data_IF_545400418064
#
_entry.id   IF_545400418064
#
_cell.length_a   1.000
_cell.length_b   1.000
_cell.length_c   1.000
_cell.angle_alpha   90.00
_cell.angle_beta   90.00
_cell.angle_gamma   90.00
#
_symmetry.space_group_name_H-M   'P 1'
#
loop_
_entity.id
_entity.type
_entity.pdbx_description
1 polymer ?
#
# COMPACT_ATOMS: atom_id res chain seq x y z
N UNK A 1 -10.71 -8.17 2.69
CA UNK A 1 -10.62 -8.13 0.87
C UNK A 1 -11.75 -8.29 0.89
N UNK A 2 -12.52 -8.55 1.39
CA UNK A 2 -14.15 -9.26 0.81
C UNK A 2 -14.75 -7.81 -0.61
N UNK A 3 -14.13 -6.71 -0.39
CA UNK A 3 -14.57 -5.58 -1.36
C UNK A 3 -13.16 -5.14 -2.45
N UNK A 4 -11.81 -5.89 -2.07
CA UNK A 4 -10.78 -5.44 -2.70
C UNK A 4 -11.03 -6.43 -4.28
N UNK A 5 -10.61 -5.49 -5.62
CA UNK A 5 -10.86 -6.45 -6.97
C UNK A 5 -9.82 -7.76 -7.03
N UNK A 6 -10.32 -8.39 -7.54
CA UNK A 6 -9.81 -9.68 -7.99
C UNK A 6 -8.33 -9.17 -8.35
N UNK A 7 -7.40 -9.85 -7.88
CA UNK A 7 -5.94 -10.19 -8.22
C UNK A 7 -5.09 -11.36 -8.20
N UNK A 8 -4.56 -11.69 -9.01
CA UNK A 8 -3.42 -12.54 -9.17
C UNK A 8 -2.67 -12.31 -7.83
N UNK A 9 -2.22 -11.46 -7.87
CA UNK A 9 -1.04 -11.14 -6.37
C UNK A 9 -1.19 -9.80 -5.71
N UNK A 10 -0.82 -10.22 -4.35
CA UNK A 10 -0.78 -9.18 -3.58
C UNK A 10 0.66 -8.81 -3.18
N UNK A 11 1.05 -7.49 -3.50
CA UNK A 11 2.31 -6.87 -2.99
C UNK A 11 2.05 -6.15 -1.66
N UNK A 12 3.41 -6.32 -0.54
CA UNK A 12 3.16 -5.52 0.14
C UNK A 12 4.62 -5.23 0.95
N UNK A 13 4.44 -3.69 1.84
CA UNK A 13 5.98 -4.02 2.21
C UNK A 13 6.01 -4.98 3.18
N UNK A 14 7.58 -5.49 3.92
CA UNK A 14 8.24 -6.45 4.75
C UNK A 14 7.69 -5.99 6.35
N UNK A 15 7.19 -4.90 6.53
CA UNK A 15 5.86 -4.55 7.59
C UNK A 15 4.62 -5.26 7.71
N UNK A 16 4.49 -5.60 6.76
CA UNK A 16 3.21 -6.82 6.48
C UNK A 16 3.62 -8.43 6.43
N UNK A 17 4.93 -8.49 6.82
CA UNK A 17 5.32 -10.20 7.26
C UNK A 17 4.40 -10.54 8.66
N UNK A 18 2.97 -11.33 7.88
CA UNK A 18 2.60 -12.21 9.14
C UNK A 18 1.88 -13.06 8.35
N UNK A 19 2.07 -14.21 8.79
CA UNK A 19 1.34 -15.70 8.62
C UNK A 19 -0.20 -15.60 8.58
N UNK A 20 -1.04 -14.76 9.43
CA UNK A 20 -2.08 -14.55 9.05
C UNK A 20 -2.79 -13.57 8.18
N UNK A 21 -1.77 -12.54 7.65
CA UNK A 21 -1.88 -11.90 6.52
C UNK A 21 -1.62 -12.60 5.24
N UNK A 22 -0.95 -13.05 4.98
CA UNK A 22 -0.48 -14.19 4.26
C UNK A 22 -1.63 -15.28 3.67
N UNK A 23 -2.20 -16.12 5.34
CA UNK A 23 -3.41 -17.00 4.57
C UNK A 23 -4.60 -16.43 4.18
N UNK A 24 -5.29 -14.99 4.98
CA UNK A 24 -6.39 -13.87 4.12
C UNK A 24 -6.19 -13.61 2.75
N UNK A 25 -4.45 -13.71 2.06
CA UNK A 25 -4.70 -13.34 0.83
C UNK A 25 -4.56 -14.73 0.08
N UNK A 26 -3.85 -15.86 0.60
CA UNK A 26 -4.31 -16.84 -0.48
C UNK A 26 -5.84 -17.47 -0.38
N UNK A 27 -6.73 -17.51 0.33
CA UNK A 27 -8.10 -17.65 0.81
C UNK A 27 -8.45 -16.81 -0.19
N UNK A 28 -8.05 -15.42 -0.30
CA UNK A 28 -8.95 -14.69 -1.42
C UNK A 28 -8.57 -15.44 -3.12
N UNK A 29 -7.55 -16.20 -3.07
CA UNK A 29 -7.45 -16.78 -4.56
C UNK A 29 -5.90 -16.47 -5.08
N UNK A 30 -5.18 -14.94 -4.01
CA UNK A 30 -4.50 -14.34 -4.41
C UNK A 30 -2.87 -15.03 -3.71
N UNK A 31 -1.55 -14.96 -4.46
CA UNK A 31 -0.31 -14.94 -4.33
C UNK A 31 0.35 -14.00 -3.39
N UNK A 32 0.80 -13.92 -1.95
CA UNK A 32 1.07 -13.23 -1.16
C UNK A 32 3.35 -12.74 -1.91
N UNK A 33 3.32 -11.88 -2.50
CA UNK A 33 4.20 -11.28 -2.84
C UNK A 33 5.15 -10.11 -1.87
N UNK A 34 5.19 -10.87 -0.05
CA UNK A 34 5.45 -9.90 0.83
C UNK A 34 6.84 -10.37 1.36
N UNK A 35 8.30 -9.66 1.53
CA UNK A 35 9.46 -10.32 1.98
C UNK A 35 9.41 -11.13 3.37
N UNK A 36 9.59 -11.59 3.78
CA UNK A 36 10.10 -12.02 5.11
C UNK A 36 10.97 -11.30 6.28
N UNK A 37 10.41 -11.22 7.23
CA UNK A 37 11.41 -10.09 8.52
C UNK A 37 12.88 -10.90 8.31
N UNK A 38 13.84 -10.11 8.80
CA UNK A 38 14.97 -10.42 8.69
C UNK A 38 15.24 -11.90 9.57
N UNK A 39 14.89 -11.76 11.07
CA UNK A 39 14.63 -12.66 11.87
C UNK A 39 13.43 -13.70 11.81
N UNK A 40 12.65 -13.74 10.87
CA UNK A 40 12.02 -14.95 10.31
C UNK A 40 12.69 -16.13 9.78
N UNK A 41 12.47 -17.70 10.52
CA UNK A 41 12.60 -18.75 9.98
C UNK A 41 13.02 -19.04 8.37
N UNK A 42 12.07 -18.73 7.84
CA UNK A 42 11.40 -18.19 6.34
C UNK A 42 12.38 -17.40 5.69
N UNK A 43 13.04 -16.53 5.95
CA UNK A 43 14.16 -15.10 5.41
C UNK A 43 15.03 -15.63 4.48
N UNK A 44 14.79 -16.61 4.21
CA UNK A 44 15.98 -17.54 2.82
C UNK A 44 14.75 -17.30 1.87
N UNK A 45 13.42 -17.52 2.26
CA UNK A 45 12.46 -17.74 1.35
C UNK A 45 12.70 -16.79 -0.11
N UNK A 46 12.64 -17.38 -1.60
CA UNK A 46 12.71 -16.50 -2.57
C UNK A 46 11.00 -15.71 -2.79
N UNK A 47 11.42 -14.11 -2.76
CA UNK A 47 10.31 -13.63 -3.11
C UNK A 47 10.57 -13.08 -4.75
N UNK A 48 9.42 -13.09 -5.04
CA UNK A 48 9.62 -12.33 -7.10
C UNK A 48 9.73 -10.95 -6.63
N UNK A 49 11.18 -11.02 -6.92
CA UNK A 49 11.65 -9.19 -6.49
C UNK A 49 11.27 -7.94 -8.04
N UNK A 50 10.75 -8.93 -9.36
CA UNK A 50 10.24 -8.33 -9.90
C UNK A 50 8.62 -7.23 -10.07
N UNK A 51 7.95 -8.51 -9.25
CA UNK A 51 6.81 -7.91 -8.48
C UNK A 51 6.56 -6.84 -7.63
N UNK A 52 7.78 -7.51 -6.15
CA UNK A 52 7.99 -6.55 -5.29
C UNK A 52 8.38 -4.97 -5.70
N UNK A 53 8.86 -5.25 -7.23
CA UNK A 53 9.45 -3.44 -7.46
C UNK A 53 8.26 -2.71 -7.51
N UNK A 54 7.23 -3.21 -7.87
CA UNK A 54 5.62 -2.18 -8.05
C UNK A 54 5.42 -1.67 -6.64
N UNK A 55 5.92 -2.11 -5.62
CA UNK A 55 5.26 -0.90 -4.63
C UNK A 55 5.94 0.12 -4.36
N UNK A 56 7.08 0.48 -5.41
CA UNK A 56 7.23 1.80 -5.22
C UNK A 56 6.10 2.66 -6.10
N UNK A 57 4.88 2.25 -6.51
CA UNK A 57 3.90 3.35 -7.34
C UNK A 57 2.84 3.94 -6.21
N UNK A 58 3.16 3.13 -5.56
CA UNK A 58 1.98 3.25 -4.01
C UNK A 58 2.64 4.30 -3.05
N UNK A 59 4.58 3.72 -2.67
CA UNK A 59 5.41 4.67 -1.92
C UNK A 59 5.26 6.25 -2.70
N UNK A 60 5.37 5.93 -4.01
CA UNK A 60 5.47 7.59 -5.06
C UNK A 60 3.65 8.47 -4.62
N UNK A 61 2.77 7.44 -4.83
CA UNK A 61 2.01 8.59 -4.72
C UNK A 61 1.69 8.66 -2.84
N UNK A 62 2.01 8.17 -2.22
CA UNK A 62 1.68 8.42 -0.98
C UNK A 62 3.26 9.92 -0.71
N UNK A 63 4.45 9.65 -1.22
CA UNK A 63 5.09 10.86 -1.16
C UNK A 63 4.30 12.08 -2.05
N UNK A 64 3.76 11.75 -2.79
CA UNK A 64 2.72 13.27 -3.57
C UNK A 64 2.47 13.74 -2.71
N UNK A 65 1.28 12.81 -2.11
CA UNK A 65 0.38 13.51 -1.31
C UNK A 65 0.75 14.19 0.09
N UNK A 66 1.91 13.69 0.65
CA UNK A 66 2.88 14.57 1.67
C UNK A 66 3.43 15.95 1.69
N UNK A 67 3.23 16.21 0.32
CA UNK A 67 3.46 18.05 -0.08
C UNK A 67 2.45 18.73 0.83
N UNK A 68 1.20 18.11 0.87
CA UNK A 68 0.46 18.64 1.59
C UNK A 68 0.70 18.85 3.26
N UNK A 69 1.03 19.71 3.78
CA UNK A 69 1.43 19.86 5.12
C UNK A 69 -0.03 19.04 6.25
N UNK A 70 -0.83 19.79 6.02
CA UNK A 70 -2.15 18.76 6.34
C UNK A 70 -2.02 17.00 6.80
N UNK A 71 -1.54 17.08 5.58
CA UNK A 71 -1.82 15.13 5.43
C UNK A 71 -0.25 14.56 6.33
N UNK A 72 0.74 15.41 5.48
CA UNK A 72 2.11 14.84 6.61
C UNK A 72 2.36 15.24 8.03
N UNK A 73 1.55 16.31 8.65
CA UNK A 73 1.43 16.09 10.02
C UNK A 73 0.10 15.63 10.71
N UNK A 74 -0.61 15.29 9.87
CA UNK A 74 -1.89 14.93 10.50
C UNK A 74 -2.71 15.46 11.23
N UNK A 75 -3.30 16.98 11.09
CA UNK A 75 -3.79 18.02 11.53
C UNK A 75 -5.51 17.55 11.82
N UNK A 76 -5.77 17.10 11.12
CA UNK A 76 -7.22 16.47 11.93
C UNK A 76 -7.61 15.60 12.52
N UNK A 77 -7.98 15.91 13.78
CA UNK A 77 -8.04 15.27 15.16
C UNK A 77 -9.12 14.27 14.85
N UNK A 78 -9.98 14.09 14.14
CA UNK A 78 -11.05 12.84 13.88
C UNK A 78 -10.80 12.26 12.42
N UNK A 79 -11.09 11.27 12.33
CA UNK A 79 -10.54 9.84 11.65
C UNK A 79 -11.15 10.29 10.23
N UNK A 80 -12.30 10.98 10.37
CA UNK A 80 -12.90 10.90 9.27
C UNK A 80 -12.95 12.37 8.30
N UNK A 81 -12.27 13.18 9.26
CA UNK A 81 -12.19 14.38 8.26
C UNK A 81 -10.81 14.01 8.01
N UNK A 82 -9.74 13.43 8.42
CA UNK A 82 -8.47 12.76 7.73
C UNK A 82 -8.83 12.45 6.63
N UNK A 83 -9.24 10.99 6.48
CA UNK A 83 -10.61 10.39 5.65
C UNK A 83 -10.61 11.24 4.32
N UNK A 84 -11.07 12.05 4.58
CA UNK A 84 -11.84 12.78 3.67
C UNK A 84 -10.57 14.03 2.88
N UNK A 85 -9.32 14.46 3.82
CA UNK A 85 -8.27 15.01 3.01
C UNK A 85 -7.77 14.47 2.72
N UNK A 86 -7.47 13.21 2.90
CA UNK A 86 -6.73 12.20 1.89
C UNK A 86 -7.15 11.52 0.66
N UNK A 87 -8.59 10.99 0.38
CA UNK A 87 -9.01 11.45 -0.35
C UNK A 87 -8.96 12.18 -1.69
N UNK A 88 -9.30 13.99 -1.27
CA UNK A 88 -9.04 14.93 -2.00
C UNK A 88 -7.82 14.65 -2.29
N UNK A 89 -6.78 14.77 -1.46
CA UNK A 89 -5.24 14.95 -2.12
C UNK A 89 -4.46 14.07 -3.16
N UNK A 90 -5.60 12.44 -3.17
CA UNK A 90 -5.12 11.39 -3.82
C UNK A 90 -6.44 11.85 -5.21
N UNK A 91 -7.52 12.54 -5.32
CA UNK A 91 -8.34 12.95 -6.39
C UNK A 91 -7.75 14.02 -7.31
N UNK A 92 -6.87 14.76 -6.37
CA UNK A 92 -6.12 16.09 -6.94
C UNK A 92 -4.59 15.73 -7.69
N UNK A 93 -3.94 14.38 -7.37
CA UNK A 93 -2.52 13.99 -7.93
C UNK A 93 -3.04 12.89 -8.93
N UNK A 94 -4.41 12.35 -8.96
CA UNK A 94 -5.51 11.89 -10.17
C UNK A 94 -5.40 12.93 -11.26
N UNK A 95 -6.37 13.69 -10.73
CA UNK A 95 -6.22 14.16 -11.84
C UNK A 95 -5.09 14.76 -12.91
N UNK A 96 -5.43 14.78 -14.25
CA UNK A 96 -4.56 15.71 -14.98
C UNK A 96 -4.77 17.08 -14.92
N UNK A 97 -3.76 17.39 -13.80
CA UNK A 97 -3.91 18.94 -14.27
C UNK A 97 -4.02 19.96 -15.27
N UNK A 98 -4.70 19.85 -16.23
CA UNK A 98 -4.31 20.32 -17.67
C UNK A 98 -4.56 22.34 -17.59
N UNK A 99 -3.27 22.75 -17.10
CA UNK A 99 -3.43 23.92 -16.83
C UNK A 99 -2.95 24.37 -18.30
N UNK A 100 -2.75 24.69 -19.29
CA UNK A 100 -2.46 25.64 -20.22
C UNK A 100 -1.88 26.62 -20.14
#
# INVERSE_FOLDING_TARGET
MNNSPASDFVIADKGYDSDAFRNIVEQTGSTPVIPYRKNSRKSEKPIDKGLYRYRHLVENAFARIKHFRAIATRYDKLERNYASMLALAFTLVWLPMWAD
#
